data_IF_732116257691
#
_entry.id   IF_732116257691
#
_cell.length_a   1.000
_cell.length_b   1.000
_cell.length_c   1.000
_cell.angle_alpha   90.00
_cell.angle_beta   90.00
_cell.angle_gamma   90.00
#
_symmetry.space_group_name_H-M   'P 1'
#
loop_
_entity.id
_entity.type
_entity.pdbx_description
1 polymer ?
#
# COMPACT_ATOMS: atom_id res chain seq x y z
N UNK A 1 -0.46 10.69 -20.70
CA UNK A 1 -2.06 10.59 -20.35
C UNK A 1 -2.45 10.18 -18.98
N UNK A 2 -2.53 11.87 -18.24
CA UNK A 2 -3.83 12.46 -18.21
C UNK A 2 -4.35 12.11 -16.63
N UNK A 3 -3.47 11.94 -15.73
CA UNK A 3 -4.02 11.49 -14.11
C UNK A 3 -4.80 13.28 -13.55
N UNK A 4 -6.11 12.49 -13.74
CA UNK A 4 -7.55 13.61 -13.38
C UNK A 4 -7.30 13.13 -11.14
N UNK A 5 -6.85 14.51 -10.52
CA UNK A 5 -6.79 14.40 -9.16
C UNK A 5 -8.19 14.11 -9.07
N UNK A 6 -9.07 12.96 -8.77
CA UNK A 6 -10.45 12.96 -8.21
C UNK A 6 -10.75 11.51 -9.13
N UNK A 7 -9.94 10.73 -9.84
CA UNK A 7 -10.57 9.37 -10.55
C UNK A 7 -10.96 8.42 -9.51
N UNK A 8 -11.62 7.70 -9.24
CA UNK A 8 -12.02 6.50 -8.18
C UNK A 8 -10.80 5.19 -8.38
N UNK A 9 -10.30 5.36 -9.16
CA UNK A 9 -8.53 4.83 -9.23
C UNK A 9 -7.66 4.90 -8.00
N UNK A 10 -7.39 6.35 -8.05
CA UNK A 10 -6.70 7.14 -7.31
C UNK A 10 -6.81 7.04 -5.66
N UNK A 11 -8.73 6.87 -5.43
CA UNK A 11 -9.71 7.17 -4.40
C UNK A 11 -8.98 5.27 -4.06
N UNK A 12 -9.18 4.36 -4.51
CA UNK A 12 -8.76 3.00 -4.32
C UNK A 12 -7.40 2.57 -4.31
N UNK A 13 -6.62 3.40 -4.96
CA UNK A 13 -4.70 3.36 -4.57
C UNK A 13 -4.48 4.16 -3.08
N UNK A 14 -5.28 4.98 -2.62
CA UNK A 14 -4.74 5.57 -1.51
C UNK A 14 -5.73 4.53 -0.49
N UNK A 15 -6.43 4.50 -0.93
CA UNK A 15 -7.37 3.45 0.18
C UNK A 15 -6.47 2.32 0.70
N UNK A 16 -5.92 1.67 -0.62
CA UNK A 16 -5.26 0.91 -0.25
C UNK A 16 -3.78 0.62 0.05
N UNK A 17 -3.29 1.88 0.06
CA UNK A 17 -2.09 1.89 0.91
C UNK A 17 -2.26 2.13 2.06
N UNK A 18 -3.60 2.79 2.40
CA UNK A 18 -3.71 3.28 4.24
C UNK A 18 -4.15 1.74 4.55
N UNK A 19 -5.04 0.93 4.04
CA UNK A 19 -4.77 -0.75 4.40
C UNK A 19 -3.86 -1.45 4.85
N UNK A 20 -2.94 -1.03 3.99
CA UNK A 20 -1.60 -2.12 4.18
C UNK A 20 -0.92 -1.27 5.39
N UNK A 21 -0.71 0.31 5.29
CA UNK A 21 -0.38 0.20 6.50
C UNK A 21 -0.64 0.15 7.98
N UNK A 22 -2.11 -0.15 7.58
CA UNK A 22 -2.94 -0.35 9.06
C UNK A 22 -2.29 -2.11 9.23
N UNK A 23 -2.08 -2.66 8.12
CA UNK A 23 -1.79 -4.58 8.58
C UNK A 23 -0.62 -4.35 9.05
N UNK A 24 0.13 -3.59 8.21
CA UNK A 24 1.40 -3.56 9.02
C UNK A 24 1.54 -3.74 9.93
N UNK A 25 1.23 -2.28 10.91
CA UNK A 25 0.85 -1.76 12.25
C UNK A 25 0.60 -3.02 13.76
N UNK A 26 -0.64 -3.85 12.80
CA UNK A 26 -0.96 -4.75 13.44
C UNK A 26 0.30 -5.89 13.55
N UNK A 27 0.57 -6.43 12.52
CA UNK A 27 1.85 -7.40 12.45
C UNK A 27 3.26 -7.13 13.33
N UNK A 28 2.99 -5.88 13.34
CA UNK A 28 4.30 -5.39 14.39
C UNK A 28 3.40 -6.31 15.99
N UNK A 29 2.97 -6.04 15.99
CA UNK A 29 2.86 -6.60 17.21
C UNK A 29 2.56 -8.57 17.42
N UNK A 30 3.15 -8.87 16.30
CA UNK A 30 2.79 -10.26 16.32
C UNK A 30 4.43 -11.00 15.96
N UNK A 31 4.74 -11.92 16.83
CA UNK A 31 6.43 -12.44 16.98
C UNK A 31 6.05 -13.11 15.11
N UNK A 32 7.48 -13.27 14.39
CA UNK A 32 7.82 -14.20 13.57
C UNK A 32 6.81 -13.50 12.50
N UNK A 33 6.16 -12.23 11.99
CA UNK A 33 5.84 -11.79 11.09
C UNK A 33 6.85 -11.13 9.94
N UNK A 34 8.07 -10.71 10.32
CA UNK A 34 9.13 -10.38 9.81
C UNK A 34 9.09 -10.43 7.75
N UNK A 35 8.93 -11.79 7.84
CA UNK A 35 9.02 -12.01 6.59
C UNK A 35 7.45 -11.73 5.42
N UNK A 36 6.42 -11.37 6.25
CA UNK A 36 4.91 -11.10 6.02
C UNK A 36 5.25 -9.70 5.85
N UNK A 37 5.84 -8.49 6.43
CA UNK A 37 5.72 -7.45 6.32
C UNK A 37 7.08 -6.88 5.61
N UNK A 38 7.95 -7.53 5.44
CA UNK A 38 8.85 -7.88 4.07
C UNK A 38 8.09 -7.52 2.60
N UNK A 39 7.49 -8.45 2.81
CA UNK A 39 6.05 -8.78 1.65
C UNK A 39 5.23 -7.75 1.31
N UNK A 40 4.39 -7.04 2.43
CA UNK A 40 3.75 -5.95 2.50
C UNK A 40 4.21 -4.53 2.26
N UNK A 41 5.56 -4.47 2.39
CA UNK A 41 6.35 -2.86 2.26
C UNK A 41 6.84 -3.51 0.54
N UNK A 42 7.15 -4.50 0.30
CA UNK A 42 6.86 -4.45 -1.39
C UNK A 42 5.51 -4.15 -2.32
N UNK A 43 4.83 -4.79 -1.96
CA UNK A 43 3.27 -4.16 -2.40
C UNK A 43 3.08 -2.70 -2.44
N UNK A 44 3.27 -2.25 -0.78
CA UNK A 44 3.20 -0.60 -1.04
C UNK A 44 3.72 0.12 -1.82
N UNK A 45 5.15 -0.28 -1.58
CA UNK A 45 6.07 0.01 -2.96
C UNK A 45 5.58 0.31 -4.58
N UNK A 46 4.96 -0.83 -5.20
CA UNK A 46 4.53 -1.08 -6.11
C UNK A 46 3.34 -0.66 -6.54
N UNK A 47 2.26 -0.26 -5.38
CA UNK A 47 1.69 0.67 -5.39
C UNK A 47 1.74 2.12 -5.84
N UNK A 48 3.18 2.54 -5.07
CA UNK A 48 3.26 3.52 -5.17
C UNK A 48 3.57 4.05 -6.74
N UNK A 49 4.29 3.50 -7.31
CA UNK A 49 5.13 3.14 -8.42
C UNK A 49 3.74 3.02 -9.78
N UNK A 50 2.63 3.11 -9.59
CA UNK A 50 1.19 3.38 -10.09
C UNK A 50 0.87 4.44 -10.04
N UNK A 51 1.23 5.41 -9.41
CA UNK A 51 0.79 7.01 -8.92
C UNK A 51 2.01 7.66 -10.18
N UNK A 52 3.09 7.03 -10.41
CA UNK A 52 3.89 7.62 -11.42
C UNK A 52 3.83 7.63 -12.99
N UNK A 53 3.02 6.49 -13.18
CA UNK A 53 3.08 6.18 -14.67
C UNK A 53 1.86 6.85 -15.29
#
# INVERSE_FOLDING_TARGET
>A
MGYEPGSSECRLLIDSKAQIEAVLLNLDRLENTDHIRRQLVAVYNQLEGLHDL
#
